data_IF_937781449713
#
_entry.id   IF_937781449713
#
_cell.length_a   1.000
_cell.length_b   1.000
_cell.length_c   1.000
_cell.angle_alpha   90.00
_cell.angle_beta   90.00
_cell.angle_gamma   90.00
#
_symmetry.space_group_name_H-M   'P 1'
#
loop_
_entity.id
_entity.type
_entity.pdbx_description
1 polymer ?
#
# COMPACT_ATOMS: atom_id res chain seq x y z
N UNK A 1 -3.71 24.44 -3.46
CA UNK A 1 -3.74 25.95 -3.39
C UNK A 1 -2.95 26.68 -3.94
N UNK A 2 -3.20 28.05 -4.35
CA UNK A 2 -1.80 29.44 -4.68
C UNK A 2 -0.90 28.89 -5.89
N UNK A 3 -0.39 29.62 -6.47
CA UNK A 3 0.16 30.02 -7.89
C UNK A 3 0.87 28.33 -8.60
N UNK A 4 1.70 28.16 -7.25
CA UNK A 4 1.97 26.69 -7.14
C UNK A 4 1.23 25.40 -7.00
N UNK A 5 0.26 25.52 -6.75
CA UNK A 5 -0.50 24.22 -6.38
C UNK A 5 -0.48 23.41 -5.67
N UNK A 6 0.48 24.13 -4.60
CA UNK A 6 0.83 22.25 -3.30
C UNK A 6 -0.23 22.24 -2.34
N UNK A 7 -0.10 21.10 -1.60
CA UNK A 7 -0.83 20.57 -0.68
C UNK A 7 0.01 20.19 0.20
N UNK A 8 -0.33 20.19 1.34
CA UNK A 8 0.59 19.80 2.92
C UNK A 8 -0.18 19.40 3.50
N UNK A 9 -0.26 17.76 4.14
CA UNK A 9 -1.19 17.25 4.97
C UNK A 9 -0.38 16.61 6.03
N UNK A 10 -0.46 16.53 7.41
CA UNK A 10 -0.33 16.61 8.64
C UNK A 10 -1.18 15.06 8.87
N UNK A 11 -0.35 14.06 9.13
CA UNK A 11 -0.90 12.56 9.06
C UNK A 11 0.23 12.12 10.27
N UNK A 12 -0.16 12.64 11.87
CA UNK A 12 0.17 12.22 13.00
C UNK A 12 0.08 10.33 12.74
N UNK A 13 -0.91 10.12 13.04
CA UNK A 13 -0.76 8.03 13.09
C UNK A 13 0.21 7.25 12.28
N UNK A 14 0.77 8.01 10.99
CA UNK A 14 1.92 7.48 9.99
C UNK A 14 3.06 7.76 10.75
N UNK A 15 2.89 8.50 11.13
CA UNK A 15 4.28 8.82 11.77
C UNK A 15 4.24 7.93 13.21
N UNK A 16 3.55 8.18 13.99
CA UNK A 16 3.42 6.81 15.04
C UNK A 16 3.45 5.51 15.00
N UNK A 17 2.12 4.95 14.13
CA UNK A 17 1.95 3.88 13.47
C UNK A 17 2.89 3.65 12.31
N UNK A 18 3.80 4.40 11.89
CA UNK A 18 4.76 3.68 10.63
C UNK A 18 5.37 2.23 11.29
N UNK A 19 5.44 1.53 10.58
CA UNK A 19 6.18 -0.16 10.42
C UNK A 19 7.82 0.36 10.70
N UNK A 20 8.20 -0.05 11.81
CA UNK A 20 9.40 0.11 12.50
C UNK A 20 10.34 0.22 11.52
N UNK A 21 11.67 0.77 10.92
CA UNK A 21 13.05 0.30 9.65
C UNK A 21 13.25 -0.64 10.20
N UNK A 22 14.08 -1.70 9.19
CA UNK A 22 14.84 -3.02 9.41
C UNK A 22 15.86 -2.39 9.70
N UNK A 23 16.77 -2.95 11.30
CA UNK A 23 17.90 -2.93 11.05
C UNK A 23 18.82 -3.62 10.34
N UNK A 24 19.01 -2.43 9.09
CA UNK A 24 20.25 -2.76 7.82
C UNK A 24 21.39 -3.11 8.48
N UNK A 25 21.98 -4.56 8.50
CA UNK A 25 23.46 -4.61 9.16
C UNK A 25 24.54 -4.99 8.09
N UNK A 26 23.57 -5.27 6.99
CA UNK A 26 24.36 -5.50 5.77
C UNK A 26 24.27 -4.97 4.26
N UNK A 27 24.87 -4.57 3.52
CA UNK A 27 23.92 -4.46 2.09
C UNK A 27 23.45 -5.91 1.55
N UNK A 28 24.07 -6.45 1.83
CA UNK A 28 23.82 -8.42 1.44
C UNK A 28 22.73 -8.63 2.58
N UNK A 29 21.84 -8.24 3.37
CA UNK A 29 20.95 -8.62 4.14
C UNK A 29 19.79 -9.24 3.37
N UNK A 30 19.45 -10.89 3.78
CA UNK A 30 18.39 -11.53 2.94
C UNK A 30 17.26 -10.70 3.40
N UNK A 31 16.20 -10.87 2.44
CA UNK A 31 15.03 -10.55 2.05
C UNK A 31 14.23 -11.48 3.34
N UNK A 32 13.51 -11.34 3.92
CA UNK A 32 12.46 -11.65 4.82
C UNK A 32 11.09 -11.65 4.27
N UNK A 33 11.05 -12.83 3.86
CA UNK A 33 8.61 -12.72 3.42
C UNK A 33 8.27 -12.68 4.21
N UNK A 34 8.27 -13.14 5.54
CA UNK A 34 7.77 -12.63 6.51
C UNK A 34 7.18 -11.44 7.24
N UNK A 35 8.67 -10.66 7.37
CA UNK A 35 8.71 -9.61 7.77
C UNK A 35 7.97 -8.59 6.73
N UNK A 36 7.92 -9.05 5.34
CA UNK A 36 7.47 -7.74 4.10
C UNK A 36 6.58 -9.00 3.18
N UNK A 37 5.34 -8.84 3.68
CA UNK A 37 4.11 -9.49 3.12
C UNK A 37 2.78 -8.56 2.44
N UNK A 38 3.35 -8.00 1.05
CA UNK A 38 2.08 -7.56 0.13
C UNK A 38 1.21 -8.52 -0.18
N UNK A 39 1.90 -10.03 -0.25
CA UNK A 39 0.70 -10.97 -0.51
C UNK A 39 -0.28 -11.58 0.48
N UNK A 40 -0.18 -10.95 1.43
CA UNK A 40 -1.23 -11.24 2.71
C UNK A 40 -2.57 -10.58 2.79
N UNK A 41 -3.12 -10.38 1.67
CA UNK A 41 -4.38 -9.77 1.72
C UNK A 41 -5.12 -10.51 2.51
N UNK A 42 -6.02 -10.02 3.13
CA UNK A 42 -7.10 -10.65 3.96
C UNK A 42 -8.11 -10.49 3.20
N UNK A 43 -9.16 -12.20 2.86
CA UNK A 43 -10.54 -11.86 1.80
C UNK A 43 -11.25 -10.40 2.07
N UNK A 44 -11.69 -10.07 3.49
CA UNK A 44 -12.26 -8.90 4.05
C UNK A 44 -11.38 -7.73 3.62
N UNK A 45 -10.24 -7.78 3.02
CA UNK A 45 -10.05 -6.35 2.51
C UNK A 45 -9.85 -6.33 0.58
N UNK A 46 -9.99 -7.38 0.20
CA UNK A 46 -10.22 -7.62 -1.06
C UNK A 46 -11.96 -7.01 -1.50
N UNK A 47 -12.01 -5.64 -2.13
CA UNK A 47 -13.34 -5.14 -2.71
C UNK A 47 -13.90 -5.75 -3.94
N UNK A 48 -13.11 -5.41 -5.01
CA UNK A 48 -13.59 -6.17 -6.35
C UNK A 48 -12.26 -6.85 -7.12
N UNK A 49 -12.56 -7.54 -8.16
CA UNK A 49 -11.38 -7.27 -8.88
C UNK A 49 -12.17 -6.88 -10.80
N UNK A 50 -11.06 -6.01 -11.22
CA UNK A 50 -11.12 -5.29 -12.49
C UNK A 50 -10.55 -6.29 -13.40
N UNK A 51 -11.82 -6.50 -14.47
CA UNK A 51 -10.82 -7.24 -15.56
C UNK A 51 -11.28 -6.16 -16.64
N UNK A 52 -10.44 -6.35 -17.40
CA UNK A 52 -10.37 -5.48 -19.40
C UNK A 52 -11.09 -6.91 -20.23
N UNK A 53 -12.28 -6.66 -20.84
CA UNK A 53 -12.60 -7.29 -21.60
C UNK A 53 -12.00 -7.66 -22.66
N UNK A 54 -12.05 -9.27 -23.30
CA UNK A 54 -10.95 -9.42 -24.04
C UNK A 54 -9.63 -10.10 -23.10
N UNK A 55 -9.44 -9.51 -22.22
CA UNK A 55 -7.82 -10.11 -21.60
C UNK A 55 -8.22 -10.86 -20.82
N UNK A 56 -7.35 -11.80 -20.32
CA UNK A 56 -7.10 -12.56 -19.52
C UNK A 56 -6.47 -12.07 -18.02
N UNK A 57 -5.49 -10.87 -17.67
CA UNK A 57 -5.32 -10.03 -16.92
C UNK A 57 -6.11 -9.50 -15.83
N UNK A 58 -6.63 -9.82 -14.70
CA UNK A 58 -7.14 -8.89 -13.55
C UNK A 58 -6.84 -8.22 -12.71
N UNK A 59 -7.23 -7.38 -12.29
CA UNK A 59 -6.28 -6.33 -11.02
C UNK A 59 -7.21 -6.12 -10.14
N UNK A 60 -7.07 -6.23 -8.58
CA UNK A 60 -7.39 -6.73 -7.74
C UNK A 60 -7.73 -5.26 -7.20
N UNK A 61 -8.70 -4.59 -6.43
CA UNK A 61 -8.87 -3.48 -6.09
C UNK A 61 -9.10 -3.90 -4.52
N UNK A 62 -7.81 -3.42 -3.41
CA UNK A 62 -7.83 -4.17 -2.22
C UNK A 62 -7.83 -2.49 -0.95
N UNK A 63 -8.41 -2.73 0.07
CA UNK A 63 -8.51 -1.82 0.86
C UNK A 63 -6.84 -1.87 1.41
N UNK A 64 -6.23 -0.38 1.11
CA UNK A 64 -4.94 0.13 2.06
C UNK A 64 -5.44 0.29 3.39
N UNK A 65 -4.87 -0.44 3.64
CA UNK A 65 -4.77 -0.75 5.73
C UNK A 65 -4.04 0.26 6.36
N UNK A 66 -3.42 1.05 5.79
CA UNK A 66 -2.82 2.24 5.81
C UNK A 66 -2.70 3.44 4.96
N UNK A 67 -4.09 3.99 4.90
CA UNK A 67 -4.43 5.16 3.87
C UNK A 67 -3.89 6.31 4.33
N UNK A 68 -3.81 6.87 2.63
CA UNK A 68 -3.34 8.42 3.30
C UNK A 68 -4.40 9.40 3.13
N UNK A 69 -5.50 9.02 2.73
CA UNK A 69 -6.75 9.76 3.12
C UNK A 69 -7.78 8.31 3.01
N UNK A 70 -9.17 9.40 2.87
CA UNK A 70 -10.14 7.68 3.34
C UNK A 70 -10.93 7.70 1.89
N UNK A 71 -11.02 6.23 1.83
CA UNK A 71 -11.10 5.69 1.05
C UNK A 71 -9.99 5.42 -0.25
N UNK A 72 -8.67 5.50 0.33
CA UNK A 72 -7.64 4.96 -0.97
C UNK A 72 -7.08 3.74 -0.63
N UNK A 73 -7.39 3.10 -1.82
CA UNK A 73 -7.24 1.48 -2.08
C UNK A 73 -5.90 1.54 -2.99
N UNK A 74 -5.22 0.09 -3.24
CA UNK A 74 -4.42 -0.44 -3.86
C UNK A 74 -4.68 -0.95 -4.88
N UNK A 75 -4.43 -0.72 -6.06
CA UNK A 75 -4.24 -1.48 -7.55
C UNK A 75 -3.06 -2.97 -7.42
N UNK A 76 -3.63 -4.01 -7.42
CA UNK A 76 -2.85 -5.49 -7.62
C UNK A 76 -2.89 -5.78 -8.69
N UNK A 77 -1.65 -6.25 -9.06
CA UNK A 77 -2.13 -7.54 -10.18
C UNK A 77 -2.57 -9.13 -9.63
#
# INVERSE_FOLDING_TARGET
>A
PGAVRLVAQLNEQRSAERRPPQPVRSLRDPFDPAAFNFTRLRPAELLFRLRRAGSPEQLLVAINASPLERGHVLLLP
#
